data_IF_377334977110
#
_entry.id   IF_377334977110
#
_cell.length_a   1.000
_cell.length_b   1.000
_cell.length_c   1.000
_cell.angle_alpha   90.00
_cell.angle_beta   90.00
_cell.angle_gamma   90.00
#
_symmetry.space_group_name_H-M   'P 1'
#
loop_
_entity.id
_entity.type
_entity.pdbx_description
1 polymer ?
#
# COMPACT_ATOMS: atom_id res chain seq x y z
N UNK A 1 -13.20 -18.88 -22.32
CA UNK A 1 -11.96 -19.32 -21.96
C UNK A 1 -11.85 -18.33 -21.13
N UNK A 2 -11.01 -18.59 -19.68
CA UNK A 2 -10.77 -18.04 -18.93
C UNK A 2 -10.17 -17.08 -19.15
N UNK A 3 -10.41 -15.57 -18.69
CA UNK A 3 -9.44 -14.32 -19.17
C UNK A 3 -8.20 -14.74 -18.42
N UNK A 4 -7.28 -14.22 -19.19
CA UNK A 4 -5.94 -14.20 -18.92
C UNK A 4 -5.63 -13.25 -17.68
N UNK A 5 -5.47 -13.89 -16.13
CA UNK A 5 -5.10 -12.92 -15.00
C UNK A 5 -4.01 -11.72 -15.62
N UNK A 6 -4.30 -10.27 -15.59
CA UNK A 6 -3.33 -9.75 -15.74
C UNK A 6 -2.70 -9.12 -14.89
N UNK A 7 -2.67 -9.81 -13.22
CA UNK A 7 -1.61 -9.86 -12.39
C UNK A 7 -0.59 -11.12 -12.77
N UNK A 8 -0.84 -12.20 -13.93
CA UNK A 8 0.37 -13.09 -14.05
C UNK A 8 1.06 -12.46 -15.08
N UNK A 9 -0.02 -11.98 -16.25
CA UNK A 9 0.28 -11.07 -17.41
C UNK A 9 1.73 -10.31 -16.74
N UNK A 10 1.31 -9.03 -16.34
CA UNK A 10 2.38 -8.03 -15.95
C UNK A 10 3.36 -8.61 -14.95
N UNK A 11 3.15 -9.62 -13.76
CA UNK A 11 3.93 -10.20 -13.49
C UNK A 11 5.40 -10.94 -14.12
N UNK A 12 4.36 -11.56 -15.04
CA UNK A 12 5.74 -12.32 -16.39
C UNK A 12 6.54 -11.11 -16.55
N UNK A 13 5.73 -9.97 -17.04
CA UNK A 13 6.74 -8.70 -17.84
C UNK A 13 7.60 -8.35 -17.17
N UNK A 14 6.83 -8.11 -15.39
CA UNK A 14 7.99 -7.68 -14.36
C UNK A 14 9.50 -8.65 -14.51
N UNK A 15 9.14 -10.16 -14.82
CA UNK A 15 10.28 -10.94 -14.48
C UNK A 15 11.32 -10.70 -15.94
N UNK A 16 10.77 -10.60 -16.85
CA UNK A 16 11.66 -10.50 -18.70
C UNK A 16 11.85 -9.48 -18.46
N UNK A 17 11.41 -8.26 -17.83
CA UNK A 17 12.31 -7.05 -17.76
C UNK A 17 13.78 -7.29 -16.57
N UNK A 18 13.93 -7.72 -15.51
CA UNK A 18 14.63 -8.44 -14.56
C UNK A 18 15.73 -8.80 -15.13
N UNK A 19 15.02 -9.92 -15.75
CA UNK A 19 16.03 -10.82 -16.23
C UNK A 19 17.20 -9.68 -17.54
N UNK A 20 16.54 -9.12 -18.47
CA UNK A 20 16.85 -8.62 -19.64
C UNK A 20 18.25 -7.81 -18.94
N UNK A 21 17.51 -6.83 -17.84
CA UNK A 21 17.99 -5.80 -17.27
C UNK A 21 20.00 -6.28 -16.68
N UNK A 22 19.54 -7.80 -15.68
CA UNK A 22 20.49 -8.54 -15.34
C UNK A 22 21.89 -8.64 -16.88
N UNK A 23 21.08 -9.42 -17.69
CA UNK A 23 22.01 -9.61 -18.63
C UNK A 23 22.69 -8.66 -19.17
N UNK A 24 21.70 -7.20 -19.65
CA UNK A 24 22.79 -5.97 -20.03
C UNK A 24 23.98 -5.34 -19.56
N UNK A 25 23.32 -5.47 -17.95
CA UNK A 25 24.41 -4.67 -17.22
C UNK A 25 25.21 -5.03 -16.49
N UNK A 26 25.58 -6.61 -16.72
CA UNK A 26 26.97 -7.01 -16.04
C UNK A 26 27.30 -7.08 -14.24
N UNK A 27 26.70 -6.17 -13.92
CA UNK A 27 27.00 -5.56 -12.46
C UNK A 27 25.55 -5.38 -11.84
N UNK A 28 25.18 -6.30 -10.75
CA UNK A 28 24.75 -6.51 -9.64
C UNK A 28 25.33 -5.36 -8.81
N UNK A 29 24.86 -4.36 -8.69
CA UNK A 29 26.03 -3.15 -7.67
C UNK A 29 26.24 -3.72 -6.61
N UNK A 30 27.56 -4.44 -6.45
CA UNK A 30 27.71 -5.19 -4.55
C UNK A 30 27.21 -4.72 -3.56
N UNK A 31 26.47 -5.52 -3.10
CA UNK A 31 26.79 -6.48 -1.44
C UNK A 31 26.01 -5.46 -0.29
N UNK A 32 25.39 -3.81 -0.42
CA UNK A 32 25.63 -3.31 0.23
C UNK A 32 24.41 -3.02 0.84
N UNK A 33 23.21 -4.33 0.96
CA UNK A 33 21.93 -4.62 1.79
C UNK A 33 21.72 -5.81 1.75
N UNK A 34 22.83 -6.49 2.10
CA UNK A 34 23.10 -7.54 2.68
C UNK A 34 21.79 -8.30 3.71
N UNK A 35 21.58 -7.61 4.79
CA UNK A 35 21.25 -7.41 5.68
C UNK A 35 19.23 -7.66 5.82
N UNK A 36 18.95 -6.07 5.25
CA UNK A 36 17.71 -5.97 5.10
C UNK A 36 17.09 -7.27 3.59
N UNK A 37 17.92 -7.47 2.53
CA UNK A 37 17.20 -8.14 1.99
C UNK A 37 17.60 -9.42 2.16
N UNK A 38 18.39 -10.05 2.85
CA UNK A 38 18.75 -11.49 3.94
C UNK A 38 17.32 -11.68 4.94
N UNK A 39 17.38 -10.42 5.63
CA UNK A 39 16.20 -10.96 6.99
C UNK A 39 14.72 -10.92 5.73
N UNK A 40 14.51 -10.58 4.86
CA UNK A 40 13.33 -10.41 3.47
C UNK A 40 13.40 -11.78 3.52
N UNK A 41 14.35 -12.15 2.52
CA UNK A 41 14.22 -13.90 2.35
C UNK A 41 14.25 -14.57 3.29
N UNK A 42 14.49 -14.64 4.34
CA UNK A 42 14.34 -15.39 5.24
C UNK A 42 13.20 -15.21 6.38
N UNK A 43 12.60 -14.42 6.08
CA UNK A 43 11.05 -14.57 6.73
C UNK A 43 10.16 -15.36 5.10
N UNK A 44 10.58 -14.96 4.11
CA UNK A 44 9.78 -15.38 3.12
C UNK A 44 10.16 -17.18 3.19
N UNK A 45 11.30 -17.32 3.44
CA UNK A 45 11.84 -18.62 3.86
C UNK A 45 11.05 -19.25 4.88
N UNK A 46 10.67 -18.83 5.98
CA UNK A 46 10.00 -19.44 6.91
C UNK A 46 8.65 -19.33 6.15
N UNK A 47 7.81 -18.70 5.43
CA UNK A 47 6.52 -18.93 4.78
C UNK A 47 6.49 -20.06 4.00
N UNK A 48 7.90 -20.36 3.66
CA UNK A 48 7.80 -21.64 2.65
C UNK A 48 8.01 -23.02 3.56
N UNK A 49 8.69 -22.59 4.84
CA UNK A 49 8.99 -23.58 5.90
C UNK A 49 7.62 -23.96 6.78
N UNK A 50 6.84 -23.13 6.60
CA UNK A 50 5.11 -23.38 7.08
C UNK A 50 4.46 -24.23 6.47
N UNK A 51 4.81 -24.18 5.35
CA UNK A 51 3.68 -25.65 4.35
C UNK A 51 4.26 -26.67 5.36
N UNK A 52 4.82 -27.38 5.75
CA UNK A 52 5.15 -28.63 6.18
C UNK A 52 4.54 -29.25 8.22
N UNK A 53 3.53 -28.07 8.13
CA UNK A 53 3.01 -27.82 9.84
C UNK A 53 1.75 -27.37 9.45
N UNK A 54 1.20 -26.74 8.55
CA UNK A 54 0.06 -25.98 8.02
C UNK A 54 -0.85 -27.15 8.24
N UNK A 55 -2.10 -27.06 8.94
CA UNK A 55 -3.45 -27.67 8.71
C UNK A 55 -3.93 -27.25 6.95
N UNK A 56 -4.09 -26.22 6.35
CA UNK A 56 -4.34 -25.56 5.27
C UNK A 56 -3.77 -26.57 3.91
N UNK A 57 -4.26 -27.54 3.22
CA UNK A 57 -3.82 -28.04 2.22
C UNK A 57 -3.90 -27.34 1.02
N UNK A 58 -5.51 -26.73 0.62
CA UNK A 58 -5.74 -26.03 -0.74
C UNK A 58 -5.59 -24.45 -0.08
N UNK A 59 -5.31 -24.00 0.76
CA UNK A 59 -5.65 -22.12 0.53
C UNK A 59 -4.21 -21.77 0.79
N UNK A 60 -3.12 -22.62 1.24
CA UNK A 60 -1.68 -22.69 1.80
C UNK A 60 -1.17 -22.38 0.27
N UNK A 61 -1.50 -22.89 -0.64
CA UNK A 61 -0.89 -23.43 -2.09
C UNK A 61 -0.74 -22.21 -2.45
N UNK A 62 -2.34 -21.60 -2.95
CA UNK A 62 -2.92 -20.60 -3.61
C UNK A 62 -2.08 -19.30 -2.64
N UNK A 63 -2.10 -19.19 -1.57
CA UNK A 63 -1.50 -17.62 -0.54
C UNK A 63 0.40 -18.03 -1.51
N UNK A 64 0.75 -19.31 -1.05
CA UNK A 64 2.21 -19.33 -1.29
C UNK A 64 2.61 -18.82 -2.47
N UNK A 65 1.93 -19.48 -3.63
CA UNK A 65 1.62 -18.93 -4.91
C UNK A 65 1.76 -17.08 -5.34
N UNK A 66 0.89 -16.59 -4.72
CA UNK A 66 0.46 -15.48 -4.89
C UNK A 66 2.03 -14.84 -3.92
N UNK A 67 2.74 -14.91 -2.90
CA UNK A 67 3.95 -14.81 -2.24
C UNK A 67 4.90 -14.34 -3.11
N UNK A 68 4.84 -15.22 -4.59
CA UNK A 68 5.94 -15.15 -5.66
C UNK A 68 5.95 -13.67 -6.25
N UNK A 69 4.60 -13.41 -6.46
CA UNK A 69 4.80 -11.83 -7.32
C UNK A 69 5.33 -10.58 -5.93
N UNK A 70 5.01 -11.05 -4.80
CA UNK A 70 5.78 -10.26 -3.34
C UNK A 70 6.83 -10.07 -3.83
N UNK A 71 7.81 -10.95 -3.69
CA UNK A 71 8.83 -11.13 -3.99
C UNK A 71 9.66 -10.48 -5.40
N UNK A 72 8.73 -10.75 -6.37
CA UNK A 72 9.21 -10.03 -7.55
C UNK A 72 8.92 -8.36 -7.71
N UNK A 73 8.18 -8.65 -7.13
CA UNK A 73 7.24 -6.86 -6.66
C UNK A 73 8.18 -6.23 -5.63
N UNK A 74 9.39 -6.67 -4.85
CA UNK A 74 10.28 -6.25 -3.88
C UNK A 74 11.59 -6.21 -4.59
N UNK A 75 11.99 -7.15 -5.30
CA UNK A 75 13.54 -7.07 -6.06
C UNK A 75 13.37 -6.63 -7.50
N UNK A 76 11.95 -5.84 -7.83
CA UNK A 76 11.88 -5.46 -9.68
C UNK A 76 12.86 -3.86 -9.02
N UNK A 77 12.29 -3.12 -8.47
CA UNK A 77 12.50 -1.78 -7.85
C UNK A 77 14.34 -1.55 -7.89
N UNK A 78 14.72 -3.19 -6.62
CA UNK A 78 16.02 -2.44 -6.23
C UNK A 78 17.21 -3.19 -8.01
N UNK A 79 16.54 -3.80 -8.53
CA UNK A 79 17.51 -3.88 -9.69
C UNK A 79 17.28 -2.86 -11.13
N UNK A 80 15.33 -2.52 -11.01
CA UNK A 80 15.45 -1.46 -12.68
C UNK A 80 16.21 -0.42 -11.93
N UNK A 81 15.87 0.50 -10.59
CA UNK A 81 16.30 1.68 -10.28
C UNK A 81 17.20 1.68 -9.96
N UNK A 82 18.14 2.16 -10.81
CA UNK A 82 19.88 2.42 -10.79
C UNK A 82 20.43 4.25 -10.86
N UNK A 83 19.67 4.68 -11.04
CA UNK A 83 19.54 6.24 -11.59
C UNK A 83 18.93 7.15 -11.09
N UNK A 84 19.20 8.41 -10.51
CA UNK A 84 18.32 9.30 -10.14
C UNK A 84 16.64 9.86 -11.20
N UNK A 85 16.72 9.70 -12.22
CA UNK A 85 16.49 9.49 -13.48
C UNK A 85 14.89 8.94 -13.65
N UNK A 86 15.72 7.72 -12.93
CA UNK A 86 14.53 6.63 -13.03
C UNK A 86 13.20 6.67 -11.98
N UNK A 87 13.91 7.49 -10.75
CA UNK A 87 13.05 7.98 -9.72
C UNK A 87 11.96 9.11 -10.27
N UNK A 88 12.66 10.15 -11.09
CA UNK A 88 12.23 11.23 -11.90
C UNK A 88 10.89 11.31 -12.91
N UNK A 89 11.20 9.68 -13.40
CA UNK A 89 10.43 9.09 -14.72
C UNK A 89 9.27 8.47 -13.49
N UNK A 90 9.79 7.53 -12.80
CA UNK A 90 8.52 6.92 -11.96
C UNK A 90 7.25 8.10 -11.41
N UNK A 91 7.56 8.92 -10.74
CA UNK A 91 7.06 10.03 -10.31
C UNK A 91 6.54 10.68 -11.47
N UNK A 92 6.73 11.10 -12.66
CA UNK A 92 6.36 11.63 -13.93
C UNK A 92 5.43 10.61 -14.61
N UNK A 93 5.31 9.49 -14.27
CA UNK A 93 4.26 8.09 -14.84
C UNK A 93 3.40 8.13 -13.75
N UNK A 94 3.86 8.09 -12.71
CA UNK A 94 2.58 7.71 -11.52
C UNK A 94 1.61 9.57 -11.85
N UNK A 95 1.99 10.46 -12.04
CA UNK A 95 1.20 11.43 -12.70
C UNK A 95 0.70 11.54 -13.84
N UNK A 96 0.97 10.79 -14.80
CA UNK A 96 0.25 10.48 -15.92
C UNK A 96 -0.54 9.68 -15.92
N UNK A 97 -0.39 8.86 -15.49
CA UNK A 97 -1.17 7.71 -15.13
C UNK A 97 -2.30 8.44 -14.31
N UNK A 98 -2.05 9.09 -13.07
CA UNK A 98 -2.42 9.44 -12.10
C UNK A 98 -3.93 10.27 -12.79
N UNK A 99 -3.81 11.33 -13.87
CA UNK A 99 -5.16 12.18 -14.15
C UNK A 99 -5.69 11.29 -15.28
N UNK A 100 -5.17 10.34 -16.02
CA UNK A 100 -6.32 9.64 -16.37
C UNK A 100 -7.10 8.70 -15.75
N UNK A 101 -6.63 8.03 -14.52
CA UNK A 101 -7.78 7.66 -14.02
C UNK A 101 -8.86 8.71 -12.95
N UNK A 102 -8.21 9.94 -12.40
CA UNK A 102 -9.01 11.04 -12.08
C UNK A 102 -10.27 10.91 -13.09
N UNK A 103 -9.77 11.20 -14.63
CA UNK A 103 -10.78 11.22 -15.67
C UNK A 103 -11.80 10.61 -15.89
N UNK A 104 -11.06 8.91 -15.76
CA UNK A 104 -12.12 7.95 -15.94
C UNK A 104 -12.96 7.84 -14.73
N UNK A 105 -12.47 8.30 -13.15
CA UNK A 105 -13.42 8.36 -12.71
C UNK A 105 -14.60 9.19 -12.67
N UNK A 106 -13.93 10.45 -12.91
CA UNK A 106 -15.09 11.50 -12.92
C UNK A 106 -16.04 11.22 -13.76
N UNK A 107 -15.77 10.19 -15.30
CA UNK A 107 -16.58 9.94 -15.97
C UNK A 107 -17.66 9.39 -15.31
N UNK A 108 -16.83 8.19 -14.14
CA UNK A 108 -17.59 6.91 -14.26
C UNK A 108 -18.73 7.43 -13.00
N UNK A 109 -18.24 8.64 -12.16
CA UNK A 109 -18.89 9.31 -11.22
C UNK A 109 -20.59 9.95 -12.26
N UNK A 110 -20.22 10.66 -13.65
CA UNK A 110 -21.23 11.40 -14.16
C UNK A 110 -22.11 10.38 -14.47
N UNK A 111 -22.24 9.07 -14.83
CA UNK A 111 -22.46 8.11 -15.26
C UNK A 111 -23.34 7.47 -13.86
N UNK A 112 -23.71 7.77 -12.79
CA UNK A 112 -23.44 7.28 -11.15
C UNK A 112 -23.37 5.51 -11.41
N UNK A 113 -22.18 5.27 -11.94
CA UNK A 113 -21.31 4.15 -11.88
C UNK A 113 -20.39 3.64 -11.10
N UNK A 114 -20.14 4.49 -10.09
CA UNK A 114 -19.38 4.13 -8.95
C UNK A 114 -19.36 3.35 -8.05
N UNK A 115 -20.85 3.04 -7.62
CA UNK A 115 -20.97 1.58 -7.55
C UNK A 115 -20.83 0.36 -7.91
N UNK A 116 -20.41 0.56 -8.92
CA UNK A 116 -19.47 -0.94 -9.71
C UNK A 116 -18.29 -0.72 -8.85
N UNK A 117 -17.88 -0.16 -8.60
CA UNK A 117 -16.83 -0.59 -7.07
C UNK A 117 -16.93 -1.30 -6.31
N UNK A 118 -18.00 -0.91 -5.67
CA UNK A 118 -18.67 -1.20 -4.35
C UNK A 118 -18.84 -2.68 -4.31
N UNK A 119 -19.63 -3.12 -5.48
CA UNK A 119 -20.14 -4.48 -5.34
C UNK A 119 -18.82 -5.82 -4.93
N UNK A 120 -18.96 -6.47 -4.07
CA UNK A 120 -18.50 -7.08 -3.55
C UNK A 120 -19.13 -8.69 -3.87
N UNK A 121 -18.28 -9.70 -4.38
CA UNK A 121 -17.55 -11.26 -4.49
C UNK A 121 -18.57 -12.02 -5.77
N UNK A 122 -18.96 -11.48 -6.62
CA UNK A 122 -19.61 -12.50 -7.60
C UNK A 122 -19.31 -12.00 -9.24
N UNK A 123 -18.95 -10.81 -9.44
CA UNK A 123 -18.40 -9.97 -10.29
C UNK A 123 -17.01 -10.65 -10.52
N UNK A 124 -16.25 -11.60 -10.73
CA UNK A 124 -15.37 -11.70 -11.27
C UNK A 124 -14.30 -11.02 -11.59
N UNK A 125 -13.33 -10.40 -11.08
CA UNK A 125 -11.86 -9.93 -11.78
C UNK A 125 -12.38 -8.86 -12.90
N UNK A 126 -13.53 -8.02 -13.14
CA UNK A 126 -13.67 -7.15 -13.55
C UNK A 126 -13.42 -5.74 -13.69
N UNK A 127 -13.14 -5.49 -12.94
CA UNK A 127 -13.38 -3.91 -12.15
C UNK A 127 -12.50 -4.22 -10.88
N UNK A 128 -11.80 -3.14 -10.87
CA UNK A 128 -10.58 -2.73 -9.25
C UNK A 128 -11.17 -2.63 -8.25
N UNK A 129 -11.00 -3.21 -7.12
CA UNK A 129 -11.76 -2.84 -5.62
C UNK A 129 -11.95 -1.74 -5.34
N UNK A 130 -13.13 -1.05 -4.69
CA UNK A 130 -12.70 0.42 -4.16
C UNK A 130 -11.33 0.98 -3.57
N UNK A 131 -11.00 -0.41 -2.37
CA UNK A 131 -9.65 0.34 -1.92
C UNK A 131 -8.81 0.33 -2.53
N UNK A 132 -8.57 -0.69 -3.85
CA UNK A 132 -7.19 -0.18 -4.49
C UNK A 132 -7.54 0.70 -5.32
N UNK A 133 -8.56 1.54 -6.07
CA UNK A 133 -8.59 2.52 -6.38
C UNK A 133 -8.63 3.90 -5.79
N UNK A 134 -8.63 3.55 -4.31
CA UNK A 134 -8.90 4.75 -3.25
C UNK A 134 -7.23 5.01 -2.74
N UNK A 135 -6.37 3.95 -2.79
CA UNK A 135 -5.54 3.80 -2.34
C UNK A 135 -4.54 4.54 -3.45
N UNK A 136 -4.70 3.82 -4.82
CA UNK A 136 -3.74 4.32 -6.10
C UNK A 136 -4.12 6.43 -5.67
N UNK A 137 -5.61 6.39 -5.28
CA UNK A 137 -5.56 8.51 -5.42
C UNK A 137 -4.58 8.67 -4.49
N UNK A 138 -4.83 7.88 -3.05
CA UNK A 138 -3.66 8.65 -2.27
C UNK A 138 -2.36 9.03 -2.21
N UNK A 139 -1.73 7.69 -3.72
CA UNK A 139 -0.62 7.50 -3.73
C UNK A 139 -0.51 8.84 -4.74
N UNK A 140 -1.05 9.29 -5.78
CA UNK A 140 -1.57 10.42 -6.39
C UNK A 140 -1.01 11.69 -5.49
N UNK A 141 -2.12 11.61 -4.55
CA UNK A 141 -2.02 12.92 -3.47
C UNK A 141 -0.69 13.40 -3.41
N UNK A 142 -0.34 12.33 -2.67
CA UNK A 142 1.01 12.44 -1.78
C UNK A 142 1.95 12.67 -3.12
N UNK A 143 2.38 12.42 -3.98
CA UNK A 143 2.86 12.56 -5.30
C UNK A 143 3.23 13.99 -5.33
N UNK A 144 1.62 14.34 -5.55
CA UNK A 144 0.97 15.92 -6.70
C UNK A 144 2.08 16.83 -5.31
N UNK A 145 1.27 16.64 -4.01
CA UNK A 145 1.65 17.54 -2.64
C UNK A 145 3.22 17.65 -2.47
N UNK A 146 3.54 16.70 -2.77
CA UNK A 146 5.31 16.81 -2.40
C UNK A 146 5.81 17.00 -3.88
N UNK A 147 5.93 16.37 -4.97
CA UNK A 147 6.13 17.24 -6.21
C UNK A 147 5.76 18.17 -6.49
N UNK A 148 5.26 19.06 -6.22
CA UNK A 148 5.20 20.63 -6.72
C UNK A 148 6.21 21.78 -6.23
N UNK A 149 6.45 22.57 -6.37
CA UNK A 149 6.87 23.67 -6.18
C UNK A 149 5.46 24.60 -5.61
N UNK A 150 4.97 24.70 -6.44
CA UNK A 150 3.51 25.70 -6.27
C UNK A 150 2.59 25.30 -6.15
N UNK A 151 2.10 24.51 -5.05
CA UNK A 151 0.84 23.84 -5.00
C UNK A 151 -0.41 24.02 -5.38
N UNK A 152 -0.61 25.89 -5.45
CA UNK A 152 -1.75 26.09 -5.76
C UNK A 152 -2.34 25.73 -7.41
N UNK A 153 -1.30 25.69 -8.07
CA UNK A 153 -1.96 25.00 -9.52
C UNK A 153 -2.37 23.46 -9.84
N UNK A 154 -2.02 22.77 -8.25
CA UNK A 154 -2.30 21.09 -8.21
C UNK A 154 -3.69 21.16 -7.12
N UNK A 155 -3.83 22.35 -6.92
CA UNK A 155 -5.08 22.06 -5.59
C UNK A 155 -6.22 21.38 -6.34
N UNK A 156 -6.77 22.29 -7.61
CA UNK A 156 -8.21 21.65 -7.99
C UNK A 156 -7.51 19.95 -8.19
N UNK A 157 -6.77 19.49 -8.50
CA UNK A 157 -6.63 18.08 -8.42
C UNK A 157 -6.61 17.04 -7.58
N UNK A 158 -5.65 17.68 -6.88
CA UNK A 158 -5.68 17.24 -5.54
C UNK A 158 -7.38 17.17 -4.50
N UNK A 159 -8.12 18.19 -4.91
CA UNK A 159 -9.47 18.48 -4.33
C UNK A 159 -10.44 17.42 -4.90
N UNK A 160 -10.44 17.06 -6.24
CA UNK A 160 -11.02 16.31 -7.12
C UNK A 160 -10.74 14.82 -6.65
N UNK A 161 -9.35 14.83 -6.42
CA UNK A 161 -8.59 13.21 -6.11
C UNK A 161 -9.46 12.97 -5.25
N UNK A 162 -9.49 13.84 -3.75
CA UNK A 162 -9.69 13.61 -2.32
C UNK A 162 -11.49 13.21 -3.02
N UNK A 163 -12.30 14.05 -2.85
CA UNK A 163 -13.32 14.42 -3.66
C UNK A 163 -13.84 12.54 -4.32
N UNK A 164 -12.88 11.98 -5.31
CA UNK A 164 -13.49 10.85 -5.69
C UNK A 164 -12.85 9.57 -4.43
N UNK A 165 -11.93 9.93 -3.69
CA UNK A 165 -11.88 9.05 -2.62
C UNK A 165 -12.64 8.51 -1.80
N UNK A 166 -13.32 9.87 -1.53
CA UNK A 166 -14.66 9.96 -0.30
C UNK A 166 -15.76 9.53 -1.00
N UNK A 167 -16.34 9.51 -2.16
CA UNK A 167 -16.91 9.13 -3.02
C UNK A 167 -17.00 7.54 -2.93
N UNK A 168 -15.84 6.96 -2.91
CA UNK A 168 -15.83 5.21 -2.84
C UNK A 168 -15.50 4.72 -1.31
N UNK A 169 -16.10 5.68 -0.35
CA UNK A 169 -16.09 5.66 0.49
C UNK A 169 -15.20 4.80 1.65
N UNK A 170 -14.23 4.81 1.17
CA UNK A 170 -12.75 4.17 1.96
C UNK A 170 -12.13 4.81 2.79
N UNK A 171 -12.23 4.66 4.32
CA UNK A 171 -11.85 5.70 5.27
C UNK A 171 -10.50 5.59 5.58
N UNK A 172 -10.40 3.98 5.64
CA UNK A 172 -8.38 3.80 5.79
C UNK A 172 -7.25 4.46 4.93
N UNK A 173 -7.60 4.81 3.89
CA UNK A 173 -6.56 5.39 2.81
C UNK A 173 -6.63 7.05 2.98
N UNK A 174 -7.93 7.71 3.57
CA UNK A 174 -7.88 9.07 3.87
C UNK A 174 -6.67 9.20 4.99
N UNK A 175 -7.54 8.56 6.22
CA UNK A 175 -6.58 8.52 7.26
C UNK A 175 -5.12 8.61 7.31
N UNK A 176 -4.83 7.71 6.69
CA UNK A 176 -3.17 6.71 6.83
C UNK A 176 -2.62 7.90 5.55
N UNK A 177 -3.29 8.69 4.99
CA UNK A 177 -2.14 9.47 3.63
C UNK A 177 -2.55 10.63 4.71
N UNK A 178 -2.92 11.43 5.79
CA UNK A 178 -2.77 12.43 6.57
C UNK A 178 -2.01 12.18 7.45
N UNK A 179 -2.21 11.00 8.10
CA UNK A 179 -1.20 10.28 8.83
C UNK A 179 0.50 10.41 8.20
N UNK A 180 0.58 9.64 7.44
CA UNK A 180 1.86 9.80 6.85
C UNK A 180 2.66 10.87 6.32
N UNK A 181 1.64 12.18 5.58
CA UNK A 181 2.12 13.16 5.29
C UNK A 181 2.31 14.30 6.72
N UNK A 182 1.78 13.87 7.74
CA UNK A 182 2.25 14.57 9.10
C UNK A 182 3.49 14.24 9.51
N UNK A 183 3.50 12.86 9.50
CA UNK A 183 4.30 12.18 10.36
C UNK A 183 6.51 12.96 9.37
N UNK A 184 6.04 12.94 7.76
CA UNK A 184 7.33 13.07 7.54
C UNK A 184 7.26 14.31 7.47
N UNK A 185 6.30 15.16 7.01
CA UNK A 185 6.92 16.80 6.50
C UNK A 185 6.46 17.49 7.41
N UNK A 186 6.66 17.75 8.93
CA UNK A 186 6.49 18.45 9.99
C UNK A 186 6.71 20.04 9.25
N UNK A 187 7.35 20.14 8.79
CA UNK A 187 7.67 21.46 8.16
C UNK A 187 7.38 22.24 7.28
N UNK A 188 6.65 20.95 6.19
CA UNK A 188 5.49 21.72 5.32
C UNK A 188 3.99 22.14 5.77
N UNK A 189 3.97 21.48 7.05
CA UNK A 189 2.45 22.17 7.76
C UNK A 189 2.75 23.18 8.22
N UNK A 190 3.91 23.83 8.88
CA UNK A 190 4.29 25.54 9.00
C UNK A 190 4.49 26.40 7.83
N UNK A 191 4.71 25.35 6.57
CA UNK A 191 4.79 26.33 5.61
C UNK A 191 3.51 26.97 4.91
N UNK A 192 2.34 25.85 5.16
CA UNK A 192 1.34 25.86 4.50
C UNK A 192 0.35 27.04 5.23
N UNK A 193 0.69 26.90 6.20
CA UNK A 193 -0.24 27.93 7.61
C UNK A 193 0.30 29.56 7.37
N UNK A 194 1.31 29.40 6.32
CA UNK A 194 2.04 30.91 5.91
C UNK A 194 1.65 31.90 4.53
N UNK A 195 0.85 30.37 3.77
CA UNK A 195 0.35 30.54 2.68
C UNK A 195 -1.20 31.71 2.82
N UNK A 196 -0.60 32.82 2.09
CA UNK A 196 -1.83 34.23 1.82
C UNK A 196 -3.26 33.84 1.96
N UNK A 197 -3.68 34.08 3.53
CA UNK A 197 -4.62 33.48 4.13
C UNK A 197 -6.40 33.64 3.33
N UNK A 198 -6.31 35.01 2.45
CA UNK A 198 -6.89 34.89 1.24
C UNK A 198 -7.48 33.83 0.41
N UNK A 199 -6.38 33.36 -0.05
CA UNK A 199 -6.54 32.09 -1.52
C UNK A 199 -6.20 31.16 -0.78
N UNK A 200 -6.12 31.09 0.61
CA UNK A 200 -6.44 29.47 0.97
C UNK A 200 -7.73 29.76 1.46
N UNK A 201 -8.71 30.81 1.70
CA UNK A 201 -10.02 30.80 2.37
C UNK A 201 -10.83 30.25 0.73
N UNK A 202 -10.47 30.78 0.10
CA UNK A 202 -11.35 30.28 -1.72
C UNK A 202 -11.18 28.88 -1.66
N UNK A 203 -9.49 28.34 -1.86
CA UNK A 203 -9.45 27.27 -2.40
C UNK A 203 -10.23 26.67 -1.26
N UNK A 204 -10.57 26.77 0.08
CA UNK A 204 -11.28 25.87 1.35
C UNK A 204 -12.48 26.38 0.98
N UNK A 205 -13.14 27.46 0.68
CA UNK A 205 -14.71 27.69 0.42
C UNK A 205 -14.88 26.84 -1.14
N UNK A 206 -14.06 26.43 -2.04
CA UNK A 206 -14.26 25.97 -2.87
C UNK A 206 -14.21 24.55 -2.83
N UNK A 207 -13.43 23.94 -2.15
CA UNK A 207 -13.61 22.53 -1.50
C UNK A 207 -14.63 22.13 -0.54
N UNK A 208 -15.24 23.01 0.51
CA UNK A 208 -16.02 22.87 1.00
C UNK A 208 -17.36 22.91 -0.02
N UNK A 209 -17.29 24.11 -1.11
CA UNK A 209 -18.59 23.48 -2.64
C UNK A 209 -18.59 22.45 -2.67
N UNK A 210 -17.46 21.59 -3.26
CA UNK A 210 -17.91 20.54 -3.66
C UNK A 210 -17.99 19.34 -2.74
N UNK A 211 -17.81 19.36 -1.70
CA UNK A 211 -18.11 18.93 -0.04
C UNK A 211 -19.46 18.99 -0.03
N UNK A 212 -19.81 19.96 0.05
CA UNK A 212 -21.12 20.48 0.06
C UNK A 212 -22.37 19.55 -1.40
N UNK A 213 -21.95 19.75 -2.27
CA UNK A 213 -22.25 19.36 -3.95
C UNK A 213 -22.56 17.86 -3.64
N UNK A 214 -21.08 17.00 -3.32
CA UNK A 214 -21.26 15.57 -2.92
C UNK A 214 -21.90 15.14 -1.73
N UNK A 215 -22.61 16.23 -0.77
CA UNK A 215 -23.52 15.95 0.26
C UNK A 215 -25.11 15.67 -0.51
N UNK A 216 -25.10 17.01 -0.94
CA UNK A 216 -26.63 16.48 -2.07
C UNK A 216 -26.95 15.52 -2.69
N UNK A 217 -26.03 15.26 -3.54
CA UNK A 217 -25.74 14.46 -4.94
C UNK A 217 -26.33 12.96 -4.11
N UNK A 218 -26.22 12.31 -3.16
CA UNK A 218 -26.68 10.92 -2.42
C UNK A 218 -26.02 10.58 -1.55
N UNK A 219 -24.68 11.40 -1.30
CA UNK A 219 -23.72 10.76 0.28
C UNK A 219 -24.52 11.14 1.28
N UNK A 220 -25.91 12.05 1.20
CA UNK A 220 -26.63 12.30 2.60
C UNK A 220 -26.98 10.41 2.67
N UNK A 221 -27.51 10.34 2.15
CA UNK A 221 -28.24 8.55 2.27
C UNK A 221 -27.32 7.70 2.72
N UNK A 222 -26.05 7.83 2.32
CA UNK A 222 -24.90 6.67 2.58
C UNK A 222 -24.48 6.75 3.50
N UNK A 223 -24.36 8.04 4.03
CA UNK A 223 -23.11 8.55 5.31
C UNK A 223 -24.01 8.55 6.33
N UNK A 224 -25.53 9.20 6.26
CA UNK A 224 -26.72 8.80 7.34
C UNK A 224 -26.88 7.21 7.92
N UNK A 225 -27.14 6.37 6.36
CA UNK A 225 -27.34 5.38 6.13
C UNK A 225 -25.44 4.43 7.03
N UNK A 226 -24.43 5.53 7.15
CA UNK A 226 -23.62 4.87 7.59
C UNK A 226 -23.39 5.56 9.13
N UNK A 227 -23.84 6.29 9.70
CA UNK A 227 -23.62 7.27 10.88
C UNK A 227 -25.67 7.06 12.12
N UNK A 228 -26.42 7.57 11.18
CA UNK A 228 -27.21 6.58 12.24
C UNK A 228 -27.23 4.94 12.51
N UNK A 229 -26.48 4.21 11.63
CA UNK A 229 -26.28 2.64 12.06
C UNK A 229 -25.55 2.54 13.36
N UNK A 230 -25.10 3.61 13.71
CA UNK A 230 -24.18 3.79 15.10
C UNK A 230 -25.10 3.26 15.63
N UNK A 231 -26.32 3.76 16.12
CA UNK A 231 -27.33 2.89 16.96
C UNK A 231 -28.02 1.42 17.01
N UNK A 232 -27.87 0.82 16.03
CA UNK A 232 -28.49 -0.34 15.98
C UNK A 232 -27.39 -1.62 15.18
N UNK A 233 -27.11 -2.09 16.39
CA UNK A 233 -26.19 -3.25 16.43
C UNK A 233 -26.06 -4.40 15.32
N UNK A 234 -27.05 -4.32 14.20
CA UNK A 234 -27.65 -5.54 13.81
C UNK A 234 -27.11 -5.75 12.21
N UNK A 235 -25.96 -4.46 11.70
CA UNK A 235 -25.67 -4.34 10.25
C UNK A 235 -24.48 -3.51 10.45
N UNK A 236 -23.33 -3.52 11.03
CA UNK A 236 -21.98 -3.17 10.88
C UNK A 236 -21.23 -4.21 10.80
N UNK A 237 -21.70 -5.38 10.01
CA UNK A 237 -20.81 -6.53 9.71
C UNK A 237 -19.38 -6.64 9.33
N UNK A 238 -19.04 -5.30 8.88
CA UNK A 238 -17.56 -5.32 8.55
C UNK A 238 -16.92 -4.91 9.34
N UNK A 239 -17.03 -4.39 10.35
CA UNK A 239 -16.23 -3.52 11.48
C UNK A 239 -16.47 -4.63 12.60
N UNK A 240 -17.43 -5.25 13.01
CA UNK A 240 -17.43 -6.56 14.07
C UNK A 240 -16.82 -7.73 13.08
N UNK A 241 -16.83 -7.72 11.94
CA UNK A 241 -16.17 -9.37 11.34
C UNK A 241 -14.94 -9.04 11.33
N UNK A 242 -14.61 -7.77 11.33
CA UNK A 242 -12.57 -7.56 11.11
C UNK A 242 -12.72 -7.97 12.97
N UNK A 243 -13.21 -7.28 13.84
CA UNK A 243 -12.87 -7.50 15.50
C UNK A 243 -13.17 -9.17 16.03
N UNK A 244 -13.87 -9.86 15.13
CA UNK A 244 -13.95 -11.25 14.94
C UNK A 244 -12.76 -11.77 14.36
N UNK A 245 -12.33 -11.46 13.40
CA UNK A 245 -10.83 -12.13 12.59
C UNK A 245 -9.98 -11.73 13.88
N UNK A 246 -9.86 -10.50 14.28
CA UNK A 246 -8.58 -10.05 15.09
C UNK A 246 -8.51 -10.84 16.46
N UNK A 247 -9.77 -11.38 17.12
CA UNK A 247 -9.79 -11.93 17.91
C UNK A 247 -9.61 -13.68 17.53
N UNK A 248 -10.00 -13.86 16.70
CA UNK A 248 -9.49 -15.23 15.78
C UNK A 248 -8.01 -15.67 15.64
N UNK A 249 -7.10 -14.61 15.21
CA UNK A 249 -6.24 -14.44 14.94
C UNK A 249 -5.33 -14.62 16.60
N UNK A 250 -5.93 -13.62 17.37
CA UNK A 250 -5.05 -13.65 18.29
C UNK A 250 -5.17 -14.83 19.28
N UNK A 251 -6.22 -16.25 19.25
CA UNK A 251 -6.40 -17.29 19.83
C UNK A 251 -5.47 -18.32 18.98
N UNK A 252 -5.57 -18.26 17.67
CA UNK A 252 -4.54 -18.87 16.89
C UNK A 252 -3.16 -18.86 17.80
N UNK A 253 -2.69 -17.46 17.60
CA UNK A 253 -1.61 -17.17 17.95
C UNK A 253 -1.47 -17.68 19.82
N UNK A 254 -2.19 -17.23 20.62
CA UNK A 254 -2.36 -18.13 21.82
C UNK A 254 -2.23 -20.02 21.93
N UNK A 255 -2.64 -20.37 21.36
CA UNK A 255 -2.20 -21.65 21.01
C UNK A 255 -1.24 -22.17 20.30
N UNK A 256 -0.73 -21.08 19.42
CA UNK A 256 0.48 -21.65 18.38
C UNK A 256 1.67 -20.23 18.47
N UNK A 257 1.79 -20.14 19.99
CA UNK A 257 2.58 -18.78 19.80
C UNK A 257 3.98 -18.71 19.14
N UNK A 258 4.54 -20.33 19.28
CA UNK A 258 6.33 -20.07 18.55
C UNK A 258 6.79 -20.09 16.88
N UNK A 259 5.68 -20.96 16.36
CA UNK A 259 5.61 -21.06 15.16
C UNK A 259 4.11 -20.73 14.34
N UNK A 260 3.79 -20.37 15.42
CA UNK A 260 2.23 -20.11 14.55
C UNK A 260 1.21 -21.41 13.96
N UNK A 261 0.50 -21.18 13.69
CA UNK A 261 -0.38 -22.32 13.10
C UNK A 261 0.20 -22.55 11.40
N UNK A 262 0.68 -22.25 11.01
CA UNK A 262 1.33 -22.14 9.14
C UNK A 262 0.86 -21.15 8.79
N UNK A 263 1.23 -20.77 7.63
CA UNK A 263 0.57 -20.35 6.17
C UNK A 263 -0.47 -20.59 5.56
N UNK A 264 -1.71 -19.79 6.01
CA UNK A 264 -3.25 -19.84 5.29
C UNK A 264 -4.31 -21.01 6.42
N UNK A 265 -3.16 -21.21 7.55
CA UNK A 265 -4.26 -22.00 8.58
C UNK A 265 -5.16 -21.00 8.86
N UNK A 266 -5.39 -19.87 8.77
CA UNK A 266 -6.64 -18.95 9.72
C UNK A 266 -8.03 -19.79 9.59
N UNK A 267 -8.64 -19.64 8.05
CA UNK A 267 -9.81 -19.95 7.93
C UNK A 267 -9.98 -21.54 8.79
N UNK A 268 -9.06 -22.38 7.70
CA UNK A 268 -9.50 -23.62 9.29
C UNK A 268 -9.06 -23.63 11.03
N UNK A 269 -8.48 -22.79 11.67
CA UNK A 269 -8.18 -22.97 12.62
C UNK A 269 -9.29 -21.71 13.20
N UNK A 270 -9.83 -20.92 12.27
CA UNK A 270 -10.92 -20.63 12.93
C UNK A 270 -12.41 -20.12 12.18
N UNK A 271 -12.07 -20.52 11.76
CA UNK A 271 -13.82 -21.00 10.39
C UNK A 271 -14.00 -22.34 10.59
N UNK A 272 -13.41 -23.23 10.55
CA UNK A 272 -13.31 -24.32 10.65
C UNK A 272 -12.94 -25.33 9.40
N UNK A 273 -12.97 -24.38 7.95
CA UNK A 273 -12.72 -24.71 6.86
C UNK A 273 -11.71 -24.01 6.24
N UNK A 274 -11.21 -24.86 5.13
CA UNK A 274 -10.54 -24.32 4.15
C UNK A 274 -10.33 -23.32 3.45
N UNK A 275 -11.12 -22.11 3.43
CA UNK A 275 -11.54 -20.79 2.97
C UNK A 275 -10.40 -20.30 2.71
N UNK A 276 -10.32 -19.04 2.17
CA UNK A 276 -9.27 -17.51 1.92
C UNK A 276 -10.30 -17.01 3.37
N UNK A 277 -9.68 -16.73 4.34
CA UNK A 277 -9.92 -15.92 5.51
C UNK A 277 -8.34 -15.53 5.85
N UNK A 278 -8.34 -14.07 6.49
CA UNK A 278 -7.31 -13.78 7.39
C UNK A 278 -7.71 -12.31 8.37
N UNK A 279 -6.76 -11.94 9.23
CA UNK A 279 -7.24 -11.16 10.57
C UNK A 279 -6.86 -9.97 9.83
N UNK A 280 -7.00 -9.74 8.54
CA UNK A 280 -6.75 -8.51 7.48
C UNK A 280 -5.99 -7.37 8.23
N UNK A 281 -4.79 -7.89 8.80
CA UNK A 281 -4.33 -7.20 9.58
C UNK A 281 -3.07 -7.53 9.32
N UNK A 282 -2.04 -7.13 8.88
CA UNK A 282 -0.66 -7.93 8.27
C UNK A 282 0.12 -8.24 9.86
N UNK A 283 0.10 -7.76 10.86
CA UNK A 283 0.90 -8.29 12.27
C UNK A 283 -0.21 -9.28 12.74
N UNK A 284 -0.94 -9.18 12.67
CA UNK A 284 -1.96 -10.23 13.46
C UNK A 284 -2.16 -11.60 12.42
N UNK A 285 -1.94 -11.24 11.13
CA UNK A 285 -1.94 -12.41 10.59
C UNK A 285 -0.27 -13.04 10.71
N UNK A 286 0.66 -12.21 10.55
CA UNK A 286 2.32 -13.03 10.56
C UNK A 286 2.32 -13.27 12.06
N UNK A 287 1.48 -13.18 13.32
CA UNK A 287 1.35 -13.52 14.68
C UNK A 287 0.65 -14.87 14.63
N UNK A 288 -0.55 -14.87 14.27
CA UNK A 288 -1.35 -16.09 14.27
C UNK A 288 -0.52 -17.08 13.36
N UNK A 289 -0.33 -17.07 11.93
CA UNK A 289 -0.03 -17.74 11.01
C UNK A 289 1.78 -18.30 11.16
N UNK A 290 2.41 -17.56 11.55
CA UNK A 290 3.89 -17.52 12.07
C UNK A 290 4.71 -17.41 12.90
N UNK A 291 3.73 -17.27 13.74
CA UNK A 291 3.94 -17.08 15.37
C UNK A 291 4.85 -15.56 15.84
N UNK A 292 5.89 -15.59 16.74
CA UNK A 292 6.53 -15.08 17.60
C UNK A 292 7.84 -15.05 16.20
N UNK A 293 8.14 -16.00 15.69
CA UNK A 293 9.67 -15.89 15.60
C UNK A 293 9.48 -15.28 13.63
N UNK A 294 8.13 -15.24 13.10
CA UNK A 294 7.79 -14.73 12.03
C UNK A 294 7.69 -13.30 12.35
N UNK A 295 7.15 -12.77 13.46
CA UNK A 295 6.85 -11.39 13.95
C UNK A 295 8.40 -10.86 14.20
N UNK A 296 9.23 -11.37 15.37
CA UNK A 296 10.44 -10.56 15.36
C UNK A 296 11.15 -10.53 13.79
N UNK A 297 11.34 -11.42 12.89
CA UNK A 297 11.51 -11.52 11.83
C UNK A 297 11.19 -10.13 10.87
N UNK A 298 9.70 -10.04 11.02
CA UNK A 298 9.02 -8.85 10.31
C UNK A 298 9.62 -7.30 11.26
N UNK A 299 9.58 -7.32 12.67
CA UNK A 299 10.15 -5.99 13.61
C UNK A 299 11.78 -6.16 12.60
N UNK A 300 12.27 -7.37 13.06
CA UNK A 300 14.17 -6.82 12.76
C UNK A 300 14.30 -6.30 11.36
N UNK A 301 13.02 -6.85 10.22
CA UNK A 301 13.23 -6.41 8.71
C UNK A 301 12.77 -4.29 8.80
N UNK A 302 12.40 -4.42 9.35
CA UNK A 302 11.53 -2.67 9.89
C UNK A 302 12.54 -1.80 10.05
N UNK A 303 12.95 -2.44 11.39
CA UNK A 303 14.14 -2.04 12.28
C UNK A 303 15.35 -1.14 11.00
N UNK A 304 15.87 -2.19 10.52
CA UNK A 304 16.93 -2.42 9.87
C UNK A 304 16.93 -1.59 8.42
N UNK A 305 15.53 -1.66 7.84
CA UNK A 305 15.49 -0.63 6.57
C UNK A 305 14.99 0.94 7.60
N UNK A 306 15.02 1.09 8.24
CA UNK A 306 14.57 2.31 9.09
C UNK A 306 15.91 3.04 9.48
N UNK A 307 17.49 1.94 9.45
CA UNK A 307 18.86 2.47 9.66
C UNK A 307 19.24 3.18 8.48
N UNK A 308 19.01 2.14 7.88
CA UNK A 308 19.38 1.88 5.88
C UNK A 308 18.70 3.40 5.73
N UNK A 309 17.49 4.17 6.23
CA UNK A 309 17.26 5.56 5.84
C UNK A 309 17.56 6.41 6.48
N UNK A 310 18.47 6.27 7.82
CA UNK A 310 19.14 7.35 8.66
C UNK A 310 20.40 7.61 8.07
N UNK A 311 21.06 6.31 7.71
CA UNK A 311 22.40 7.05 7.02
C UNK A 311 22.44 7.95 5.65
N UNK A 312 21.00 7.88 5.17
CA UNK A 312 21.43 8.94 3.74
C UNK A 312 20.99 10.34 3.78
N UNK A 313 21.27 10.91 4.93
CA UNK A 313 20.78 12.30 5.53
C UNK A 313 21.76 13.13 4.64
N UNK A 314 22.34 13.14 4.06
CA UNK A 314 23.47 14.39 3.41
C UNK A 314 23.19 14.47 2.00
N UNK A 315 21.82 13.92 1.55
CA UNK A 315 21.91 14.37 -0.13
C UNK A 315 21.22 15.26 -0.69
N UNK A 316 21.62 16.27 -1.92
CA UNK A 316 20.46 17.10 -1.85
C UNK A 316 19.49 17.15 -2.68
N UNK A 317 19.14 16.13 -3.27
CA UNK A 317 17.95 15.64 -3.50
C UNK A 317 16.72 15.07 -1.92
N UNK A 318 16.67 16.21 -1.57
CA UNK A 318 15.60 16.24 -0.60
C UNK A 318 14.12 15.58 -0.98
N UNK A 319 13.59 16.31 -2.27
CA UNK A 319 12.29 16.05 -3.08
C UNK A 319 12.31 14.74 -2.67
N UNK A 320 12.44 14.02 -3.57
CA UNK A 320 12.36 12.65 -3.91
C UNK A 320 12.59 11.67 -2.88
N UNK A 321 13.88 11.78 -1.94
CA UNK A 321 13.24 11.04 -0.93
C UNK A 321 12.10 11.24 0.13
N UNK A 322 11.79 13.06 0.40
CA UNK A 322 10.62 13.12 1.14
C UNK A 322 9.60 12.18 0.25
N UNK A 323 9.09 12.33 -0.57
CA UNK A 323 7.90 11.08 -1.39
C UNK A 323 8.19 10.22 -1.56
N UNK A 324 9.20 9.56 -1.00
CA UNK A 324 9.47 7.81 -1.31
C UNK A 324 9.16 7.21 0.48
N UNK A 325 9.91 8.05 0.93
CA UNK A 325 9.41 8.09 2.44
C UNK A 325 8.18 8.25 3.07
N UNK A 326 7.22 8.91 2.60
CA UNK A 326 5.87 9.52 2.43
C UNK A 326 5.04 8.14 1.89
N UNK A 327 5.44 7.83 0.95
CA UNK A 327 4.98 6.82 0.09
C UNK A 327 5.13 5.38 0.64
N UNK A 328 5.79 5.29 1.47
CA UNK A 328 6.91 4.22 2.02
C UNK A 328 5.67 4.25 3.21
N UNK A 329 5.88 5.11 4.28
CA UNK A 329 5.02 5.01 5.46
C UNK A 329 3.38 4.80 4.67
N UNK A 330 2.75 5.55 4.17
CA UNK A 330 1.34 5.37 3.59
C UNK A 330 1.14 3.67 3.25
N UNK A 331 2.18 3.19 2.66
CA UNK A 331 2.04 1.76 2.04
C UNK A 331 1.76 0.92 3.97
N UNK A 332 2.70 1.12 4.61
CA UNK A 332 2.60 0.35 5.74
C UNK A 332 1.75 0.40 6.53
N UNK A 333 1.40 2.26 6.51
CA UNK A 333 -0.16 2.30 7.29
C UNK A 333 -1.08 1.43 6.90
N UNK A 334 -1.30 1.78 5.27
CA UNK A 334 -2.20 0.55 4.51
C UNK A 334 -2.08 -1.31 4.57
N UNK A 335 -1.46 -1.33 4.93
CA UNK A 335 -1.02 -2.67 5.41
C UNK A 335 -1.69 -3.29 6.17
N UNK A 336 -1.56 -2.43 7.71
CA UNK A 336 -1.79 -2.79 8.84
C UNK A 336 -3.71 -3.16 9.09
N UNK A 337 -4.04 -2.50 8.10
CA UNK A 337 -5.47 -2.65 8.41
C UNK A 337 -6.34 -3.05 7.20
N UNK A 338 -5.86 -3.50 5.61
CA UNK A 338 -6.38 -3.86 4.91
C UNK A 338 -5.76 -4.41 3.81
N UNK A 339 -4.56 -5.22 4.42
CA UNK A 339 -4.07 -6.14 3.43
C UNK A 339 -3.69 -7.50 3.80
N UNK A 340 -4.06 -8.58 3.14
CA UNK A 340 -3.38 -10.13 3.38
C UNK A 340 -1.50 -10.19 2.53
N UNK A 341 -1.09 -10.52 3.77
CA UNK A 341 0.20 -11.23 3.44
C UNK A 341 0.52 -11.28 2.15
N UNK A 342 -0.09 -12.38 1.40
CA UNK A 342 -0.22 -12.33 -0.20
C UNK A 342 -0.37 -11.62 -1.69
N UNK A 343 -1.38 -10.50 -0.65
CA UNK A 343 -1.67 -9.57 -1.19
C UNK A 343 -0.47 -8.37 -0.87
N UNK A 344 0.50 -7.99 -0.81
CA UNK A 344 1.24 -7.25 0.20
C UNK A 344 2.65 -6.68 -0.59
N UNK A 345 2.17 -6.65 -2.26
CA UNK A 345 2.88 -6.90 -3.31
C UNK A 345 3.24 -4.99 -3.55
N UNK A 346 2.30 -4.44 -3.33
CA UNK A 346 2.24 -2.95 -3.66
C UNK A 346 3.37 -2.29 -2.30
N UNK A 347 3.53 -2.76 -1.15
CA UNK A 347 4.16 -2.66 0.22
C UNK A 347 5.46 -2.85 -0.23
N UNK A 348 5.60 -3.88 -0.75
CA UNK A 348 7.30 -4.86 -0.98
C UNK A 348 7.85 -4.30 -2.52
N UNK A 349 6.79 -3.66 -3.21
CA UNK A 349 7.73 -2.79 -4.23
C UNK A 349 8.30 -1.21 -3.59
N UNK A 350 7.28 -0.64 -2.62
CA UNK A 350 7.45 0.39 -1.99
C UNK A 350 8.87 0.14 -1.36
N UNK A 351 9.05 -0.56 -0.56
CA UNK A 351 10.17 -1.12 0.37
C UNK A 351 11.38 -1.63 -0.87
N UNK A 352 11.23 -1.96 -1.86
CA UNK A 352 12.61 -2.50 -2.85
C UNK A 352 12.92 -1.14 -3.37
N UNK A 353 11.33 -0.33 -3.54
CA UNK A 353 11.93 1.33 -4.29
C UNK A 353 12.90 2.22 -2.80
N UNK A 354 12.26 2.22 -1.66
CA UNK A 354 13.03 2.69 -0.72
C UNK A 354 14.81 2.31 -0.75
N UNK A 355 14.74 0.79 -0.49
CA UNK A 355 16.06 0.41 -0.46
C UNK A 355 17.28 0.88 -1.79
N UNK A 356 16.51 0.78 -3.02
CA UNK A 356 17.37 1.08 -4.32
C UNK A 356 18.04 2.55 -4.19
N UNK A 357 16.72 3.60 -3.86
CA UNK A 357 16.83 5.30 -3.79
C UNK A 357 17.97 5.28 -2.52
N UNK A 358 17.91 4.85 -1.18
CA UNK A 358 18.67 4.55 -0.13
C UNK A 358 20.18 4.52 -0.74
N UNK A 359 20.31 3.18 -1.56
CA UNK A 359 21.67 2.76 -1.98
C UNK A 359 21.79 3.70 -2.93
N UNK A 360 21.26 4.20 -4.39
CA UNK A 360 22.58 5.66 -5.01
C UNK A 360 23.01 6.64 -4.46
N UNK A 361 22.13 7.21 -3.07
CA UNK A 361 22.09 8.19 -2.30
C UNK A 361 23.63 8.12 -1.54
N UNK A 362 23.91 6.67 -0.98
CA UNK A 362 25.37 6.27 -0.21
C UNK A 362 26.02 6.57 -1.15
N UNK A 363 26.23 5.70 -2.23
CA UNK A 363 27.04 5.30 -3.59
C UNK A 363 27.40 6.76 -3.92
N UNK A 364 26.33 7.61 -3.95
CA UNK A 364 26.80 9.38 -4.33
C UNK A 364 27.41 9.82 -3.55
N UNK A 365 27.87 9.79 -1.96
CA UNK A 365 28.83 10.27 -1.16
C UNK A 365 29.89 9.61 -1.25
N UNK A 366 29.83 8.32 -1.19
CA UNK A 366 31.15 7.67 -1.13
C UNK A 366 31.75 7.82 -2.17
N UNK A 367 31.45 8.35 -3.61
CA UNK A 367 32.52 8.72 -5.01
C UNK A 367 32.83 9.99 -4.99
N UNK A 368 32.33 10.71 -4.10
CA UNK A 368 32.67 12.14 -3.94
C UNK A 368 33.87 12.35 -3.33
N UNK A 369 34.47 11.49 -2.18
CA UNK A 369 35.48 11.58 -1.57
C UNK A 369 36.73 10.01 -1.79
#
# INVERSE_FOLDING_TARGET
MPNPDPTLTFGILVLVLIVLQILISKAISTLFLQTTVLLFFIFHFLILVSLFYTPSEYYASIKVSKIFFNLIAFIAPIILFRRNKDFDFFITFTKSVGVIVIVYLCYQYFLNELSIYKVREDDIGLYPEYMSVSYFLGTLIIVYILSFNRLFKIIPLILLALFLMLQLAAKGPILFLVISILLVNRKLIITWIKINTFKSFFYFSFCLVILFIGYFTGMYEQLTNRLLFVDGVENDQSSIQRVFFALGAFNIFINFPFLGGGIGSFGILHLGSDVRASAHNIILEVLSELGIVGFSLLILFFVFLNNYRKSSNNTNEIKNKLIINTLLLYNIFQSMVASYLEDSRILYFFIGLSLSYYHLSIKSIITKY
#
